data_IF_258752687496
#
_entry.id   IF_258752687496
#
_cell.length_a   1.000
_cell.length_b   1.000
_cell.length_c   1.000
_cell.angle_alpha   90.00
_cell.angle_beta   90.00
_cell.angle_gamma   90.00
#
_symmetry.space_group_name_H-M   'P 1'
#
loop_
_entity.id
_entity.type
_entity.pdbx_description
1 polymer ?
#
# COMPACT_ATOMS: atom_id res chain seq x y z
N UNK A 1 -6.96 -7.51 -6.29
CA UNK A 1 -7.96 -7.29 -6.60
C UNK A 1 -8.95 -8.29 -6.82
N UNK A 2 -9.35 -8.92 -5.54
CA UNK A 2 -10.10 -9.92 -5.42
C UNK A 2 -11.03 -9.51 -4.84
N UNK A 3 -12.27 -9.55 -5.27
CA UNK A 3 -13.78 -9.25 -3.83
C UNK A 3 -14.45 -7.78 -4.33
N UNK A 4 -14.68 -7.26 -5.63
CA UNK A 4 -15.28 -6.34 -5.72
C UNK A 4 -17.03 -6.98 -5.36
N UNK A 5 -17.61 -6.34 -5.22
CA UNK A 5 -19.35 -6.92 -4.83
C UNK A 5 -20.09 -7.38 -6.18
N UNK A 6 -19.21 -7.00 -7.42
CA UNK A 6 -19.73 -6.70 -9.04
C UNK A 6 -19.52 -8.21 -9.35
N UNK A 7 -18.56 -9.13 -8.84
CA UNK A 7 -17.92 -10.68 -9.10
C UNK A 7 -18.75 -11.26 -8.76
N UNK A 8 -19.77 -11.05 -7.20
CA UNK A 8 -20.75 -11.90 -7.90
C UNK A 8 -21.83 -12.51 -8.80
N UNK A 9 -21.86 -13.70 -9.05
CA UNK A 9 -22.86 -14.20 -10.10
C UNK A 9 -24.20 -13.67 -9.99
N UNK A 10 -24.25 -14.36 -8.52
CA UNK A 10 -25.76 -14.13 -7.96
C UNK A 10 -26.22 -12.56 -7.70
N UNK A 11 -25.32 -11.47 -7.30
CA UNK A 11 -25.96 -10.43 -7.02
C UNK A 11 -26.19 -9.68 -8.59
N UNK A 12 -25.39 -10.13 -9.78
CA UNK A 12 -25.66 -9.48 -10.83
C UNK A 12 -26.83 -9.73 -11.40
N UNK A 13 -27.48 -11.21 -11.19
CA UNK A 13 -28.69 -11.56 -12.08
C UNK A 13 -29.97 -10.99 -11.16
N UNK A 14 -29.55 -11.25 -9.63
CA UNK A 14 -30.83 -10.90 -8.54
C UNK A 14 -31.05 -9.65 -8.66
N UNK A 15 -29.85 -8.39 -8.59
CA UNK A 15 -30.16 -7.19 -8.69
C UNK A 15 -30.97 -6.18 -9.68
N UNK A 16 -30.59 -6.82 -10.68
CA UNK A 16 -31.50 -6.06 -12.14
C UNK A 16 -32.90 -6.44 -11.99
N UNK A 17 -33.24 -7.61 -11.65
CA UNK A 17 -34.40 -8.69 -11.65
C UNK A 17 -35.48 -7.96 -10.15
N UNK A 18 -35.17 -7.65 -9.38
CA UNK A 18 -35.80 -7.05 -8.09
C UNK A 18 -35.94 -5.58 -8.35
N UNK A 19 -34.69 -4.55 -9.06
CA UNK A 19 -34.42 -3.52 -8.98
C UNK A 19 -35.95 -3.15 -10.40
N UNK A 20 -35.77 -4.16 -11.66
CA UNK A 20 -36.56 -3.89 -12.41
C UNK A 20 -38.26 -3.83 -12.23
N UNK A 21 -38.65 -4.78 -11.24
CA UNK A 21 -39.92 -4.69 -10.80
C UNK A 21 -40.53 -3.81 -9.83
N UNK A 22 -39.19 -3.01 -8.76
CA UNK A 22 -39.51 -1.58 -8.62
C UNK A 22 -39.56 -0.39 -9.54
N UNK A 23 -39.40 -0.72 -10.05
CA UNK A 23 -38.83 0.31 -11.61
C UNK A 23 -40.72 0.52 -11.82
N UNK A 24 -40.71 -1.00 -11.98
CA UNK A 24 -42.37 -1.27 -12.90
C UNK A 24 -43.19 -0.48 -11.72
N UNK A 25 -43.35 -0.94 -10.51
CA UNK A 25 -44.25 -0.80 -9.35
C UNK A 25 -44.17 1.14 -9.54
N UNK A 26 -42.94 1.62 -9.31
CA UNK A 26 -43.08 2.92 -9.25
C UNK A 26 -43.56 3.81 -10.34
N UNK A 27 -43.27 3.35 -11.56
CA UNK A 27 -44.05 3.39 -13.13
C UNK A 27 -45.82 3.78 -12.94
N UNK A 28 -46.09 2.49 -12.77
CA UNK A 28 -47.51 2.00 -12.68
C UNK A 28 -48.39 3.08 -11.09
N UNK A 29 -47.83 3.43 -10.39
CA UNK A 29 -47.96 4.39 -8.69
C UNK A 29 -48.39 5.78 -9.79
N UNK A 30 -47.10 6.31 -10.60
CA UNK A 30 -46.94 7.45 -10.95
C UNK A 30 -48.55 7.73 -12.15
N UNK A 31 -48.89 6.68 -13.33
CA UNK A 31 -49.74 6.96 -13.84
C UNK A 31 -51.08 6.34 -13.75
N UNK A 32 -51.29 5.03 -13.07
CA UNK A 32 -52.48 4.56 -13.56
C UNK A 32 -53.43 4.13 -11.63
N UNK A 33 -52.22 4.56 -10.58
CA UNK A 33 -53.54 4.97 -9.10
C UNK A 33 -52.71 3.37 -8.25
N UNK A 34 -53.41 3.47 -7.47
CA UNK A 34 -52.94 1.96 -5.95
C UNK A 34 -53.94 1.08 -6.67
N UNK A 35 -55.48 1.59 -7.20
CA UNK A 35 -56.46 0.64 -7.62
C UNK A 35 -56.50 0.09 -8.72
N UNK A 36 -55.26 -0.46 -9.64
CA UNK A 36 -55.12 -0.95 -10.57
C UNK A 36 -54.57 -2.22 -10.17
N UNK A 37 -53.40 -2.09 -9.40
CA UNK A 37 -52.23 -2.37 -8.94
C UNK A 37 -52.40 -4.29 -9.14
N UNK A 38 -53.92 -4.84 -8.44
CA UNK A 38 -53.86 -6.13 -8.55
C UNK A 38 -54.37 -6.48 -10.24
N UNK A 39 -55.41 -5.72 -11.32
CA UNK A 39 -55.21 -6.11 -12.02
C UNK A 39 -54.29 -6.56 -13.50
N UNK A 40 -53.15 -5.22 -12.66
CA UNK A 40 -52.39 -5.38 -13.83
C UNK A 40 -50.46 -5.67 -13.53
N UNK A 41 -50.54 -6.29 -12.50
CA UNK A 41 -49.68 -6.67 -11.44
C UNK A 41 -48.78 -7.84 -12.41
N UNK A 42 -49.04 -8.42 -13.87
CA UNK A 42 -48.05 -9.23 -14.70
C UNK A 42 -48.49 -8.94 -15.92
N UNK A 43 -48.49 -7.67 -16.29
CA UNK A 43 -48.62 -7.47 -17.68
C UNK A 43 -47.50 -7.49 -18.53
N UNK A 44 -47.37 -7.24 -19.69
CA UNK A 44 -46.47 -7.35 -20.80
C UNK A 44 -45.03 -6.02 -20.49
N UNK A 45 -45.42 -4.99 -19.96
CA UNK A 45 -45.39 -3.89 -19.26
C UNK A 45 -44.06 -4.55 -17.92
N UNK A 46 -44.20 -5.31 -17.45
CA UNK A 46 -43.43 -5.39 -16.08
C UNK A 46 -41.98 -6.27 -16.97
N UNK A 47 -42.45 -7.15 -18.03
CA UNK A 47 -41.33 -7.72 -18.34
C UNK A 47 -40.28 -6.96 -18.94
N UNK A 48 -40.97 -6.07 -19.81
CA UNK A 48 -40.33 -4.89 -20.28
C UNK A 48 -39.79 -4.08 -19.35
N UNK A 49 -40.00 -3.98 -18.27
CA UNK A 49 -39.29 -3.25 -17.05
C UNK A 49 -37.97 -3.81 -16.76
N UNK A 50 -38.65 -5.01 -16.74
CA UNK A 50 -36.87 -6.25 -16.24
C UNK A 50 -35.92 -6.45 -17.49
N UNK A 51 -36.64 -6.08 -18.63
CA UNK A 51 -35.36 -6.66 -19.95
C UNK A 51 -34.80 -5.22 -20.18
N UNK A 52 -35.27 -3.88 -19.88
CA UNK A 52 -34.98 -2.64 -20.01
C UNK A 52 -33.85 -2.25 -18.86
N UNK A 53 -34.17 -3.10 -17.50
CA UNK A 53 -32.66 -2.87 -16.24
C UNK A 53 -32.12 -3.88 -16.66
N UNK A 54 -32.23 -4.96 -17.25
CA UNK A 54 -31.27 -5.23 -17.56
C UNK A 54 -30.26 -5.67 -18.44
N UNK A 55 -30.74 -4.94 -19.50
CA UNK A 55 -29.81 -4.08 -20.80
C UNK A 55 -28.97 -2.78 -20.38
N UNK A 56 -29.68 -2.49 -19.01
CA UNK A 56 -28.97 -1.36 -18.62
C UNK A 56 -27.65 -2.08 -18.13
N UNK A 57 -28.13 -2.62 -16.92
CA UNK A 57 -26.76 -3.34 -15.96
C UNK A 57 -25.79 -3.94 -16.71
N UNK A 58 -25.79 -4.67 -18.00
CA UNK A 58 -24.92 -5.21 -18.92
C UNK A 58 -24.48 -4.11 -19.48
N UNK A 59 -25.23 -2.93 -19.97
CA UNK A 59 -24.43 -1.50 -20.48
C UNK A 59 -23.34 -0.94 -19.76
N UNK A 60 -23.39 -0.75 -18.04
CA UNK A 60 -22.62 -0.35 -17.17
C UNK A 60 -21.72 -1.46 -16.87
N UNK A 61 -21.94 -2.42 -17.38
CA UNK A 61 -20.66 -3.84 -17.24
C UNK A 61 -19.80 -3.81 -18.09
N UNK A 62 -20.37 -3.15 -19.08
CA UNK A 62 -19.84 -3.51 -20.79
C UNK A 62 -18.51 -2.07 -21.00
N UNK A 63 -19.16 -0.71 -19.87
CA UNK A 63 -18.42 0.65 -20.14
C UNK A 63 -17.20 0.23 -19.14
N UNK A 64 -17.64 -0.34 -17.88
CA UNK A 64 -16.63 -0.68 -17.02
C UNK A 64 -15.38 -1.75 -17.54
N UNK A 65 -15.87 -2.88 -18.25
CA UNK A 65 -14.87 -3.72 -19.09
C UNK A 65 -13.53 -2.87 -19.35
N UNK A 66 -14.86 -2.11 -20.38
CA UNK A 66 -13.68 -1.24 -21.70
C UNK A 66 -12.92 -0.40 -21.42
N UNK A 67 -13.27 0.27 -20.02
CA UNK A 67 -12.66 1.39 -19.45
C UNK A 67 -11.59 0.76 -18.67
N UNK A 68 -11.60 -0.15 -18.22
CA UNK A 68 -10.58 -0.96 -17.59
C UNK A 68 -9.81 -1.77 -18.49
N UNK A 69 -10.28 -1.94 -19.50
CA UNK A 69 -9.27 -2.49 -20.44
C UNK A 69 -8.11 -1.79 -21.35
N UNK A 70 -8.88 -0.36 -21.47
CA UNK A 70 -8.24 0.78 -22.48
C UNK A 70 -7.09 1.69 -21.26
N UNK A 71 -7.81 1.71 -20.37
CA UNK A 71 -7.08 2.68 -19.19
C UNK A 71 -6.58 1.54 -18.39
N UNK A 72 -5.44 0.40 -18.40
CA UNK A 72 -5.25 -0.08 -16.84
C UNK A 72 -4.65 0.87 -15.94
N UNK A 73 -3.78 1.73 -16.19
CA UNK A 73 -2.98 2.44 -15.48
C UNK A 73 -3.18 3.78 -15.15
N UNK A 74 -4.48 5.01 -15.10
CA UNK A 74 -4.43 6.06 -15.03
C UNK A 74 -3.63 6.40 -13.50
N UNK A 75 -3.14 7.16 -13.41
CA UNK A 75 -2.84 8.02 -12.46
C UNK A 75 -3.35 8.77 -10.92
N UNK A 76 -4.58 9.41 -12.06
CA UNK A 76 -6.38 10.38 -11.40
C UNK A 76 -7.12 9.55 -11.12
N UNK A 77 -7.48 9.37 -10.06
CA UNK A 77 -8.51 8.69 -9.68
C UNK A 77 -10.10 9.40 -10.12
N UNK A 78 -9.88 10.43 -10.10
CA UNK A 78 -10.87 11.68 -10.41
C UNK A 78 -11.05 11.92 -11.47
N UNK A 79 -10.30 11.92 -12.87
CA UNK A 79 -10.52 11.51 -14.52
C UNK A 79 -10.71 10.03 -14.71
N UNK A 80 -10.72 8.97 -13.79
CA UNK A 80 -11.27 7.73 -14.33
C UNK A 80 -12.58 7.84 -13.71
N UNK A 81 -13.42 8.73 -12.42
CA UNK A 81 -14.95 8.84 -12.31
C UNK A 81 -15.33 10.12 -13.11
N UNK A 82 -14.90 10.55 -13.89
CA UNK A 82 -15.70 11.61 -14.65
C UNK A 82 -15.83 11.00 -16.36
N UNK A 83 -14.62 10.47 -16.40
CA UNK A 83 -14.94 9.89 -17.75
C UNK A 83 -16.25 8.46 -17.78
N UNK A 84 -15.88 7.72 -16.50
CA UNK A 84 -16.17 6.80 -16.50
C UNK A 84 -18.01 6.94 -16.45
N UNK A 85 -18.38 8.41 -15.41
CA UNK A 85 -19.67 9.15 -15.01
C UNK A 85 -20.17 9.66 -16.86
N UNK A 86 -19.59 10.32 -17.74
CA UNK A 86 -19.93 10.65 -18.82
C UNK A 86 -20.21 9.99 -19.78
N UNK A 87 -19.33 8.40 -20.22
CA UNK A 87 -19.78 7.70 -20.78
C UNK A 87 -20.59 7.05 -20.28
N UNK A 88 -21.00 6.37 -19.36
CA UNK A 88 -21.97 5.41 -18.39
C UNK A 88 -23.56 6.62 -18.38
N UNK A 89 -23.57 7.74 -18.50
CA UNK A 89 -24.76 8.39 -18.61
C UNK A 89 -24.68 8.37 -20.23
N UNK A 90 -24.14 8.91 -21.23
CA UNK A 90 -24.03 8.89 -22.33
C UNK A 90 -25.18 7.45 -23.11
N UNK A 91 -24.10 6.08 -22.82
CA UNK A 91 -24.85 4.73 -22.97
C UNK A 91 -25.79 4.70 -22.49
N UNK A 92 -26.42 4.77 -21.26
CA UNK A 92 -27.96 4.72 -20.59
C UNK A 92 -28.61 5.70 -21.13
N UNK A 93 -28.39 6.91 -21.58
CA UNK A 93 -29.54 7.82 -22.33
C UNK A 93 -29.45 6.94 -23.76
N UNK A 94 -28.71 6.30 -24.25
CA UNK A 94 -29.08 5.99 -25.81
C UNK A 94 -29.93 4.76 -25.33
N UNK A 95 -29.59 3.81 -24.00
CA UNK A 95 -30.53 2.73 -24.37
C UNK A 95 -31.79 3.11 -23.54
N UNK A 96 -32.32 3.92 -23.00
CA UNK A 96 -33.55 4.06 -22.39
C UNK A 96 -34.36 4.76 -23.64
N UNK A 97 -33.71 5.66 -24.32
CA UNK A 97 -34.31 6.25 -25.10
C UNK A 97 -34.52 4.90 -26.13
N UNK A 98 -33.52 4.80 -26.97
CA UNK A 98 -33.86 3.42 -27.80
C UNK A 98 -35.13 2.31 -27.17
N UNK A 99 -35.03 2.00 -26.16
CA UNK A 99 -35.82 0.85 -25.99
C UNK A 99 -37.08 0.99 -25.51
N UNK A 100 -37.26 2.44 -24.63
CA UNK A 100 -38.96 2.94 -25.05
C UNK A 100 -39.51 3.47 -26.17
N UNK A 101 -38.71 3.74 -26.83
CA UNK A 101 -38.67 4.28 -28.54
C UNK A 101 -39.44 3.26 -29.24
N UNK A 102 -38.92 2.13 -29.25
CA UNK A 102 -38.88 1.09 -30.16
C UNK A 102 -40.15 0.51 -29.23
N UNK A 103 -40.13 0.02 -28.22
CA UNK A 103 -41.70 -0.11 -26.90
C UNK A 103 -42.80 0.18 -27.65
N UNK A 104 -42.42 1.60 -27.62
CA UNK A 104 -44.29 2.54 -28.07
C UNK A 104 -44.50 2.31 -29.41
N UNK A 105 -43.70 2.11 -30.39
CA UNK A 105 -43.55 2.55 -31.73
C UNK A 105 -43.82 1.13 -32.62
N UNK A 106 -43.56 -0.26 -31.91
CA UNK A 106 -43.25 -1.16 -32.62
C UNK A 106 -44.44 -2.09 -31.90
N UNK A 107 -44.55 -2.05 -30.71
CA UNK A 107 -45.87 -3.11 -29.71
C UNK A 107 -47.04 -2.46 -29.71
N UNK A 108 -46.80 -1.39 -29.30
CA UNK A 108 -48.21 -0.55 -28.74
C UNK A 108 -49.01 0.41 -30.08
N UNK A 109 -47.87 1.28 -30.74
CA UNK A 109 -48.22 1.53 -32.21
C UNK A 109 -48.92 3.01 -31.73
N UNK A 110 -48.51 3.74 -30.43
CA UNK A 110 -48.50 4.97 -30.00
C UNK A 110 -48.33 5.94 -30.24
N UNK A 111 -48.26 7.00 -30.93
CA UNK A 111 -47.77 8.19 -31.40
C UNK A 111 -47.02 9.13 -30.15
N UNK A 112 -48.12 9.57 -28.99
CA UNK A 112 -47.92 10.60 -28.82
C UNK A 112 -47.46 9.94 -27.02
N UNK A 113 -46.29 9.38 -26.82
CA UNK A 113 -45.71 8.94 -25.74
C UNK A 113 -44.70 9.99 -24.76
N UNK A 114 -44.40 11.02 -25.06
CA UNK A 114 -43.45 12.00 -24.65
C UNK A 114 -43.22 12.17 -23.12
N UNK A 115 -44.37 12.11 -22.11
CA UNK A 115 -44.43 12.07 -21.26
C UNK A 115 -44.17 10.61 -20.72
N UNK A 116 -44.30 9.93 -20.98
CA UNK A 116 -43.94 8.80 -20.67
C UNK A 116 -42.71 8.39 -20.84
N UNK A 117 -41.79 8.72 -22.27
CA UNK A 117 -40.09 8.83 -22.36
C UNK A 117 -39.59 9.76 -21.50
N UNK A 118 -40.13 10.79 -20.61
CA UNK A 118 -39.54 11.97 -20.04
C UNK A 118 -39.29 11.21 -18.07
N UNK A 119 -40.68 10.55 -18.09
CA UNK A 119 -40.87 9.81 -16.68
C UNK A 119 -39.76 8.58 -16.72
N UNK A 120 -39.58 7.62 -17.71
CA UNK A 120 -38.96 6.67 -17.97
C UNK A 120 -37.18 7.38 -17.81
N UNK A 121 -36.78 7.91 -18.31
CA UNK A 121 -35.43 8.31 -18.56
C UNK A 121 -35.03 8.86 -17.52
N UNK A 122 -36.02 9.75 -16.47
CA UNK A 122 -35.46 10.20 -15.31
C UNK A 122 -35.25 9.52 -14.29
N UNK A 123 -36.46 8.37 -14.24
CA UNK A 123 -36.12 7.25 -13.02
C UNK A 123 -35.20 6.70 -13.35
N UNK A 124 -34.68 5.99 -14.35
CA UNK A 124 -33.52 5.36 -14.81
C UNK A 124 -32.08 6.20 -14.87
N UNK A 125 -32.24 7.53 -15.06
CA UNK A 125 -31.30 8.21 -14.73
C UNK A 125 -30.77 8.74 -13.41
N UNK A 126 -31.74 8.70 -12.29
CA UNK A 126 -31.47 8.67 -10.76
C UNK A 126 -31.14 7.70 -10.52
N UNK A 127 -31.31 6.60 -10.83
CA UNK A 127 -30.86 4.96 -10.31
C UNK A 127 -29.74 4.87 -10.98
N UNK A 128 -29.28 5.15 -12.70
CA UNK A 128 -28.05 4.53 -13.07
C UNK A 128 -26.87 6.16 -12.01
N UNK A 129 -27.40 7.28 -11.24
CA UNK A 129 -26.31 7.99 -10.73
C UNK A 129 -25.94 7.06 -9.29
N UNK A 130 -27.29 6.85 -8.88
CA UNK A 130 -26.90 5.73 -7.01
C UNK A 130 -26.57 5.21 -7.47
N UNK A 131 -26.10 3.99 -8.69
CA UNK A 131 -25.43 2.42 -8.56
C UNK A 131 -24.38 3.04 -9.22
N UNK A 132 -23.61 3.93 -9.84
CA UNK A 132 -22.29 4.74 -9.59
C UNK A 132 -21.78 5.24 -8.70
N UNK A 133 -22.50 5.99 -7.66
CA UNK A 133 -21.99 6.48 -6.59
C UNK A 133 -21.85 5.17 -5.77
N UNK A 134 -22.29 4.42 -5.37
CA UNK A 134 -22.29 2.88 -4.93
C UNK A 134 -20.90 2.21 -5.36
N UNK A 135 -21.37 2.30 -6.37
CA UNK A 135 -19.58 1.71 -6.81
C UNK A 135 -18.14 2.38 -6.62
N UNK A 136 -18.63 3.76 -6.83
CA UNK A 136 -17.38 4.37 -7.05
C UNK A 136 -16.99 4.66 -5.38
N UNK A 137 -18.11 4.62 -4.31
CA UNK A 137 -17.91 4.33 -2.78
C UNK A 137 -17.13 3.18 -2.51
N UNK A 138 -17.46 2.07 -2.98
CA UNK A 138 -16.73 1.04 -2.66
C UNK A 138 -15.25 1.18 -3.11
N UNK A 139 -15.31 1.42 -4.21
CA UNK A 139 -14.03 1.54 -5.24
C UNK A 139 -12.97 2.37 -4.69
N UNK A 140 -13.36 3.16 -4.01
CA UNK A 140 -12.55 4.23 -3.30
C UNK A 140 -12.36 4.01 -1.78
N UNK A 141 -12.83 3.07 -1.25
CA UNK A 141 -12.94 2.61 0.13
C UNK A 141 -11.85 1.81 0.12
N UNK A 142 -11.79 0.63 -0.44
CA UNK A 142 -11.10 -0.25 -1.42
C UNK A 142 -9.46 0.40 -1.51
N UNK A 143 -9.84 0.80 -2.42
CA UNK A 143 -8.38 1.61 -3.03
C UNK A 143 -7.51 2.56 -1.74
N UNK A 144 -8.12 3.32 -0.67
CA UNK A 144 -8.00 4.18 0.63
C UNK A 144 -7.06 2.72 0.79
N UNK A 145 -7.60 2.03 1.88
CA UNK A 145 -7.52 0.67 2.56
C UNK A 145 -6.15 -0.24 2.29
N UNK A 146 -5.82 -0.27 0.61
CA UNK A 146 -4.81 -0.98 -0.06
C UNK A 146 -3.76 0.11 0.27
N UNK A 147 -3.86 1.49 -0.19
CA UNK A 147 -2.54 2.50 0.40
C UNK A 147 -2.06 2.46 1.91
N UNK A 148 -3.03 2.33 2.79
CA UNK A 148 -3.02 2.28 4.28
C UNK A 148 -2.01 1.10 4.36
N UNK A 149 -3.22 -0.07 3.73
CA UNK A 149 -1.46 -1.12 4.23
C UNK A 149 -0.10 -1.11 3.56
N UNK A 150 -0.21 -0.90 2.51
CA UNK A 150 1.01 -0.65 1.74
C UNK A 150 1.89 0.31 2.48
N UNK A 151 1.39 1.43 3.22
CA UNK A 151 2.21 2.98 4.16
C UNK A 151 2.77 1.85 5.23
N UNK A 152 1.55 1.11 5.96
CA UNK A 152 2.29 0.56 7.41
C UNK A 152 3.01 -1.16 6.74
N UNK A 153 3.31 -1.80 5.94
CA UNK A 153 4.36 -2.46 5.58
C UNK A 153 5.22 -2.30 5.22
N UNK A 154 5.34 -0.81 4.84
CA UNK A 154 6.84 -0.12 4.47
C UNK A 154 7.21 0.33 5.92
N UNK A 155 6.80 0.95 6.28
CA UNK A 155 7.01 1.46 7.83
C UNK A 155 7.78 -0.28 8.47
N UNK A 156 6.42 -1.15 8.80
CA UNK A 156 7.49 -1.73 9.18
C UNK A 156 8.63 -2.63 8.78
N UNK A 157 8.93 -2.59 7.45
CA UNK A 157 10.06 -3.14 7.00
C UNK A 157 10.84 -2.29 7.19
N UNK A 158 10.98 -1.02 7.35
CA UNK A 158 12.07 0.16 7.46
C UNK A 158 12.04 0.10 9.17
N UNK A 159 11.12 -0.32 10.06
CA UNK A 159 11.89 -0.48 11.53
C UNK A 159 12.60 -1.83 11.68
N UNK A 160 12.22 -2.77 10.96
CA UNK A 160 12.60 -4.33 10.96
C UNK A 160 14.24 -4.38 10.53
N UNK A 161 14.46 -3.01 9.32
CA UNK A 161 15.59 -2.61 8.93
C UNK A 161 16.58 -1.89 10.21
N UNK A 162 16.46 -0.96 10.55
CA UNK A 162 16.63 0.23 11.19
C UNK A 162 16.98 -0.91 12.71
N UNK A 163 16.19 -1.72 13.40
CA UNK A 163 16.61 -2.95 14.21
C UNK A 163 17.52 -3.60 13.90
N UNK A 164 17.47 -4.79 12.76
CA UNK A 164 18.41 -5.46 12.01
C UNK A 164 20.02 -4.24 12.43
N UNK A 165 19.98 -3.53 11.73
CA UNK A 165 21.00 -2.16 11.71
C UNK A 165 21.77 -2.17 13.21
N UNK A 166 20.40 -1.90 14.17
CA UNK A 166 20.74 -1.68 15.51
C UNK A 166 21.70 -2.97 15.80
N UNK A 167 21.26 -3.66 15.87
CA UNK A 167 21.65 -5.33 16.00
C UNK A 167 23.50 -5.40 15.84
N UNK A 168 22.99 -5.01 14.33
CA UNK A 168 25.26 -5.44 13.71
C UNK A 168 26.15 -4.82 14.53
N UNK A 169 25.30 -3.39 14.91
CA UNK A 169 26.65 -2.48 15.18
C UNK A 169 27.35 -3.03 17.01
N UNK A 170 27.29 -4.04 17.10
CA UNK A 170 27.77 -4.49 18.44
C UNK A 170 28.85 -6.01 17.77
N UNK A 171 30.00 -5.61 17.04
CA UNK A 171 30.58 -7.45 16.87
C UNK A 171 31.12 -7.76 17.63
N UNK A 172 30.23 -9.19 17.52
CA UNK A 172 29.88 -10.55 18.22
C UNK A 172 31.02 -11.03 18.23
N UNK A 173 31.69 -11.42 17.85
CA UNK A 173 32.99 -11.79 17.52
C UNK A 173 34.22 -11.70 18.68
N UNK A 174 34.08 -10.05 18.53
CA UNK A 174 35.21 -9.08 19.26
C UNK A 174 34.76 -9.31 21.15
N UNK A 175 33.34 -9.42 20.94
CA UNK A 175 32.84 -9.39 22.59
C UNK A 175 33.06 -10.89 23.01
N UNK A 176 32.53 -11.80 22.14
CA UNK A 176 33.16 -13.25 23.07
C UNK A 176 34.82 -13.57 22.98
N UNK A 177 35.61 -13.15 22.37
CA UNK A 177 37.08 -13.05 22.21
C UNK A 177 37.45 -12.15 23.21
N UNK A 178 36.78 -11.35 23.55
CA UNK A 178 37.14 -10.13 24.69
C UNK A 178 36.82 -11.22 25.99
N UNK A 179 35.11 -11.38 26.30
CA UNK A 179 34.96 -12.59 27.31
C UNK A 179 35.79 -13.72 27.83
N UNK A 180 36.55 -14.57 26.81
CA UNK A 180 37.24 -15.75 26.63
C UNK A 180 38.51 -15.07 27.45
N UNK A 181 38.90 -14.10 27.15
CA UNK A 181 40.23 -13.55 27.25
C UNK A 181 40.46 -12.73 28.64
N UNK A 182 38.80 -11.91 28.82
CA UNK A 182 38.98 -11.88 30.42
C UNK A 182 38.85 -13.29 31.76
N UNK A 183 38.04 -13.84 30.92
CA UNK A 183 38.33 -15.26 32.14
C UNK A 183 39.09 -15.73 32.29
N UNK A 184 40.31 -15.77 31.14
CA UNK A 184 41.86 -16.47 31.42
C UNK A 184 42.81 -15.37 32.37
N UNK A 185 42.16 -14.20 31.98
CA UNK A 185 42.97 -13.42 33.22
C UNK A 185 42.70 -13.31 34.24
N UNK A 186 41.22 -13.10 34.58
CA UNK A 186 41.08 -13.14 36.40
C UNK A 186 41.46 -14.24 36.60
N UNK A 187 41.67 -15.22 36.46
CA UNK A 187 42.16 -16.66 37.13
C UNK A 187 43.83 -16.48 37.45
N UNK A 188 44.37 -16.33 36.24
CA UNK A 188 46.41 -16.02 36.18
C UNK A 188 46.75 -14.82 36.33
N UNK A 189 46.12 -13.77 36.36
CA UNK A 189 46.75 -12.13 36.39
C UNK A 189 45.68 -11.16 36.96
N UNK A 190 44.91 -10.72 37.83
CA UNK A 190 44.22 -10.16 38.34
C UNK A 190 44.15 -8.72 38.05
N UNK A 191 45.39 -8.40 38.11
CA UNK A 191 45.57 -7.19 37.83
C UNK A 191 45.92 -6.51 36.17
N UNK A 192 46.02 -7.47 35.60
CA UNK A 192 46.04 -7.28 33.92
C UNK A 192 44.55 -7.46 33.82
N UNK A 193 43.42 -7.98 34.13
CA UNK A 193 42.30 -8.46 34.02
C UNK A 193 41.55 -6.86 34.40
N UNK A 194 42.05 -6.23 35.46
CA UNK A 194 41.26 -4.76 35.01
C UNK A 194 41.70 -4.16 34.23
N UNK A 195 42.68 -4.00 34.01
CA UNK A 195 43.63 -3.07 32.49
C UNK A 195 42.82 -3.73 31.60
N UNK A 196 42.45 -5.44 31.17
CA UNK A 196 41.62 -5.30 30.39
C UNK A 196 40.21 -5.05 29.94
N UNK A 197 39.58 -4.94 31.15
CA UNK A 197 38.40 -4.33 31.10
C UNK A 197 38.06 -3.12 31.19
N UNK A 198 39.41 -2.11 31.45
CA UNK A 198 39.57 -0.38 31.03
C UNK A 198 39.18 -0.31 29.80
N UNK A 199 40.08 -1.14 29.10
CA UNK A 199 40.55 -1.04 27.71
C UNK A 199 38.95 -1.18 26.94
N UNK A 200 38.85 -2.68 27.00
CA UNK A 200 37.36 -3.12 26.56
C UNK A 200 36.23 -1.90 26.78
N UNK A 201 36.01 -1.22 28.00
CA UNK A 201 35.28 -0.28 27.77
C UNK A 201 35.42 0.86 26.97
N UNK A 202 36.87 1.21 26.67
CA UNK A 202 37.44 2.28 26.06
C UNK A 202 36.20 2.60 24.59
N UNK A 203 37.02 0.81 24.24
CA UNK A 203 36.19 0.79 22.51
C UNK A 203 34.90 0.76 22.66
N UNK A 204 33.86 -0.13 23.67
CA UNK A 204 32.85 0.24 23.57
C UNK A 204 31.80 1.88 23.61
N UNK A 205 32.96 2.54 24.75
CA UNK A 205 32.35 3.95 24.30
C UNK A 205 32.40 4.51 23.27
N UNK A 206 33.92 4.53 22.73
CA UNK A 206 34.09 5.14 21.49
C UNK A 206 32.81 4.69 20.24
N UNK A 207 32.64 3.28 20.27
CA UNK A 207 31.34 3.02 19.57
C UNK A 207 30.14 3.00 19.95
N UNK A 208 30.04 3.23 21.12
CA UNK A 208 28.71 3.95 21.79
C UNK A 208 28.61 5.53 21.00
N UNK A 209 29.58 6.15 21.21
CA UNK A 209 29.79 7.39 21.25
C UNK A 209 29.88 8.19 19.79
N UNK A 210 30.24 7.70 18.68
CA UNK A 210 30.22 7.84 17.49
C UNK A 210 29.36 7.30 16.51
N UNK A 211 28.18 6.55 17.34
CA UNK A 211 27.59 5.78 17.07
C UNK A 211 26.41 6.52 16.02
N UNK A 212 26.13 7.66 16.65
CA UNK A 212 25.39 8.82 15.68
C UNK A 212 25.71 9.77 14.88
N UNK A 213 27.13 9.86 14.94
CA UNK A 213 27.94 10.45 14.42
C UNK A 213 28.02 10.32 12.81
N UNK A 214 27.77 11.21 11.75
CA UNK A 214 28.29 10.39 10.23
C UNK A 214 29.98 10.73 10.08
N UNK A 215 30.62 11.61 10.98
CA UNK A 215 31.94 11.66 10.80
C UNK A 215 32.12 12.00 12.11
N UNK A 216 33.86 11.06 12.08
CA UNK A 216 34.99 11.36 13.35
C UNK A 216 36.20 11.90 13.14
N UNK A 217 36.61 12.73 13.48
CA UNK A 217 38.02 13.15 13.75
C UNK A 217 39.00 12.20 13.04
N UNK A 218 40.04 12.29 12.12
CA UNK A 218 41.22 11.47 12.48
C UNK A 218 41.66 11.25 13.55
N UNK A 219 41.65 11.86 14.40
CA UNK A 219 42.35 11.57 15.82
C UNK A 219 41.92 10.89 16.56
N UNK A 220 40.25 10.82 17.02
CA UNK A 220 39.99 9.47 17.44
C UNK A 220 39.78 8.58 16.79
N UNK A 221 39.52 8.41 15.57
CA UNK A 221 40.09 7.10 14.80
C UNK A 221 41.21 6.11 14.91
N UNK A 222 42.22 7.01 15.08
CA UNK A 222 43.47 6.66 14.96
C UNK A 222 43.73 6.27 17.04
N UNK A 223 43.03 6.77 17.77
CA UNK A 223 42.97 6.56 19.33
C UNK A 223 42.04 5.18 18.86
N UNK A 224 40.77 5.05 18.51
CA UNK A 224 40.31 4.22 18.87
C UNK A 224 40.98 2.44 17.99
N UNK A 225 41.69 2.40 16.75
CA UNK A 225 42.51 1.83 16.49
C UNK A 225 43.38 1.15 17.38
N UNK A 226 44.36 2.22 18.09
CA UNK A 226 45.18 2.04 19.25
C UNK A 226 44.90 0.74 20.16
N UNK A 227 43.57 1.29 20.47
CA UNK A 227 42.68 0.97 21.91
C UNK A 227 42.34 -0.67 21.13
N UNK A 228 41.86 -0.95 19.88
CA UNK A 228 42.05 -2.08 19.49
C UNK A 228 43.05 -2.97 19.68
N UNK A 229 44.14 -2.70 19.25
CA UNK A 229 45.22 -2.93 18.89
C UNK A 229 46.38 -3.21 20.43
N UNK A 230 45.76 -2.69 21.47
CA UNK A 230 46.30 -2.71 22.33
C UNK A 230 45.26 -3.86 23.64
N UNK A 231 44.12 -3.91 23.09
CA UNK A 231 43.33 -5.18 23.54
C UNK A 231 43.88 -6.77 22.91
N UNK A 232 44.18 -6.75 21.98
CA UNK A 232 44.26 -8.20 21.05
C UNK A 232 45.82 -7.91 21.31
N UNK A 233 47.00 -7.34 21.87
CA UNK A 233 47.29 -7.49 22.86
C UNK A 233 48.12 -8.79 24.27
N UNK A 234 46.16 -8.20 24.22
CA UNK A 234 46.27 -9.13 25.85
C UNK A 234 46.28 -10.49 24.99
N UNK A 235 45.92 -10.90 24.20
CA UNK A 235 45.91 -11.90 23.64
C UNK A 235 46.85 -12.53 22.62
N UNK A 236 47.68 -11.62 21.92
CA UNK A 236 49.04 -11.93 21.66
C UNK A 236 50.41 -11.79 22.32
N UNK A 237 50.15 -11.20 23.30
CA UNK A 237 51.44 -11.22 24.06
C UNK A 237 52.52 -10.14 23.80
N UNK A 238 51.76 -9.02 23.39
CA UNK A 238 52.49 -7.92 22.83
C UNK A 238 52.87 -7.70 22.04
N UNK A 239 52.49 -8.56 20.96
CA UNK A 239 53.34 -9.46 19.16
C UNK A 239 52.98 -8.33 18.26
N UNK A 240 52.15 -7.18 18.23
CA UNK A 240 51.51 -7.07 17.59
C UNK A 240 51.77 -5.25 18.02
N UNK A 241 52.61 -4.62 16.86
CA UNK A 241 52.78 -3.63 16.90
C UNK A 241 52.30 -2.37 15.36
N UNK A 242 51.58 -1.22 15.87
CA UNK A 242 51.00 -0.70 15.01
C UNK A 242 52.07 0.78 14.77
N UNK A 243 52.58 0.77 13.64
CA UNK A 243 53.58 1.98 13.18
C UNK A 243 52.54 2.96 12.09
N UNK A 244 52.41 3.97 12.70
CA UNK A 244 51.84 5.49 12.05
C UNK A 244 52.35 6.57 11.80
N UNK A 245 53.00 6.65 10.12
CA UNK A 245 53.33 7.48 9.57
C UNK A 245 52.26 8.41 8.76
N UNK A 246 51.89 9.62 9.63
CA UNK A 246 50.70 10.57 9.37
C UNK A 246 51.59 11.86 9.08
N UNK A 247 51.19 12.92 8.27
CA UNK A 247 51.01 14.17 7.92
C UNK A 247 50.27 14.57 8.96
N UNK A 248 50.92 15.80 10.13
CA UNK A 248 50.42 16.47 11.25
C UNK A 248 49.61 17.73 10.96
N UNK A 249 49.09 17.53 9.44
CA UNK A 249 48.10 18.48 9.17
C UNK A 249 46.70 17.84 8.62
N UNK A 250 46.56 16.13 8.53
CA UNK A 250 45.54 15.93 8.66
C UNK A 250 44.88 15.22 9.51
N UNK A 251 45.05 16.04 10.86
CA UNK A 251 44.47 14.79 12.07
C UNK A 251 43.22 15.65 12.34
N UNK A 252 42.62 16.95 11.39
CA UNK A 252 41.18 17.25 11.78
C UNK A 252 40.85 16.98 10.55
N UNK A 253 40.78 15.74 9.62
CA UNK A 253 39.89 15.40 8.41
C UNK A 253 38.76 14.68 9.09
N UNK A 254 37.96 13.84 8.34
CA UNK A 254 36.93 13.70 8.99
C UNK A 254 36.82 12.37 8.43
N UNK A 255 36.92 11.16 8.96
CA UNK A 255 36.07 9.53 8.70
C UNK A 255 35.26 9.39 9.19
N UNK A 256 34.78 8.49 8.13
CA UNK A 256 33.75 7.39 8.57
C UNK A 256 33.67 6.55 9.82
N UNK A 257 33.51 6.92 10.86
CA UNK A 257 33.25 6.23 12.10
C UNK A 257 33.40 4.58 12.10
N UNK A 258 34.44 4.08 12.98
CA UNK A 258 34.90 2.74 12.85
C UNK A 258 35.85 2.12 11.48
N UNK A 259 36.17 2.96 10.70
CA UNK A 259 36.78 2.69 9.81
C UNK A 259 38.09 2.27 10.21
N UNK A 260 39.09 2.56 10.89
CA UNK A 260 40.88 2.47 10.91
C UNK A 260 40.42 1.21 12.21
N UNK A 261 39.51 1.15 13.00
CA UNK A 261 39.23 0.09 14.09
C UNK A 261 38.77 -0.86 13.18
N UNK A 262 38.10 -1.37 11.98
CA UNK A 262 37.76 -2.36 11.47
C UNK A 262 39.11 -2.60 10.73
N UNK A 263 39.77 -1.86 10.25
CA UNK A 263 41.00 -1.95 9.35
C UNK A 263 42.25 -2.73 10.10
N UNK A 264 41.93 -2.47 11.47
CA UNK A 264 43.01 -3.12 12.50
C UNK A 264 42.21 -4.47 13.16
N UNK A 265 41.36 -4.80 13.17
CA UNK A 265 40.65 -6.14 13.75
C UNK A 265 40.76 -7.07 12.43
N UNK A 266 40.86 -6.52 11.67
CA UNK A 266 40.99 -7.40 10.03
C UNK A 266 42.26 -7.09 10.13
N UNK A 267 43.44 -7.18 10.04
CA UNK A 267 45.03 -6.81 9.75
C UNK A 267 45.45 -8.05 11.01
N UNK A 268 44.84 -7.66 11.97
CA UNK A 268 45.26 -8.78 13.32
C UNK A 268 44.63 -10.49 13.36
N UNK A 269 43.38 -10.51 12.57
CA UNK A 269 42.74 -11.84 12.45
C UNK A 269 42.96 -12.47 11.27
N UNK A 270 44.17 -12.07 10.17
CA UNK A 270 44.43 -12.56 9.11
C UNK A 270 46.04 -12.81 8.87
#
# INVERSE_FOLDING_TARGET
MKGIFTHNPLFRILFPFFYGLLVYVLVLLIFDGISQLENNFFSQEALFCVVLTYALSESLSLVLRFINYLFPEFRSVRRRIFIYLATNLFCAFIVISGGVTAYFVLLIGYPDFQVELIVFNLIFFVTTLLYTAVYFGIFYLNHFNQRRLEQETALREKMEYQLGALKSDINPQLLYASLETLITLVHHNPDQADKFINCLSKIYRYSLEYRRHELAPLEQEIQAAENVVELYNYSYKGQIRLHLQIDTDIFNKQLIPGTLQKLAEQAISR
#
